data_IF_837312799203
#
_entry.id   IF_837312799203
#
_cell.length_a   1.000
_cell.length_b   1.000
_cell.length_c   1.000
_cell.angle_alpha   90.00
_cell.angle_beta   90.00
_cell.angle_gamma   90.00
#
_symmetry.space_group_name_H-M   'P 1'
#
loop_
_entity.id
_entity.type
_entity.pdbx_description
1 polymer ?
#
# COMPACT_ATOMS: atom_id res chain seq x y z
N UNK A 1 15.45 -10.36 -10.72
CA UNK A 1 15.31 -11.04 -10.28
C UNK A 1 13.87 -11.11 -9.48
N UNK A 2 12.38 -11.42 -9.17
CA UNK A 2 11.04 -10.95 -8.06
C UNK A 2 11.38 -12.15 -7.70
N UNK A 3 10.59 -12.02 -6.09
CA UNK A 3 10.62 -13.22 -5.08
C UNK A 3 9.62 -12.41 -3.73
N UNK A 4 9.22 -13.26 -3.48
CA UNK A 4 7.82 -13.22 -2.51
C UNK A 4 8.24 -13.70 -1.34
N UNK A 5 9.51 -14.01 -1.16
CA UNK A 5 10.08 -13.91 0.55
C UNK A 5 11.16 -13.08 0.44
N UNK A 6 11.22 -12.42 2.10
CA UNK A 6 12.31 -12.11 1.85
C UNK A 6 13.70 -12.77 2.35
N UNK A 7 13.94 -13.43 3.02
CA UNK A 7 14.98 -14.36 2.98
C UNK A 7 15.30 -14.99 1.33
N UNK A 8 14.16 -15.38 0.48
CA UNK A 8 14.70 -15.84 -0.83
C UNK A 8 15.41 -14.68 -1.39
N UNK A 9 15.03 -13.25 -1.00
CA UNK A 9 15.36 -11.99 -1.40
C UNK A 9 17.10 -11.81 -1.20
N UNK A 10 17.10 -12.15 -0.08
CA UNK A 10 18.21 -11.63 0.54
C UNK A 10 19.51 -12.80 0.03
N UNK A 11 18.83 -13.87 0.04
CA UNK A 11 20.06 -15.13 -0.59
C UNK A 11 20.47 -15.21 -2.16
N UNK A 12 19.42 -14.28 -2.53
CA UNK A 12 19.59 -14.31 -4.70
C UNK A 12 20.69 -13.58 -4.76
N UNK A 13 21.58 -12.64 -4.40
CA UNK A 13 22.85 -12.11 -5.23
C UNK A 13 23.28 -13.43 -5.38
N UNK A 14 23.57 -14.08 -4.20
CA UNK A 14 25.14 -15.52 -4.14
C UNK A 14 24.69 -16.79 -5.00
N UNK A 15 23.28 -16.48 -5.20
CA UNK A 15 22.59 -18.21 -6.15
C UNK A 15 23.12 -17.64 -7.68
N UNK A 16 22.61 -16.28 -7.81
CA UNK A 16 22.81 -15.68 -9.02
C UNK A 16 24.43 -15.74 -9.53
N UNK A 17 25.54 -15.10 -8.56
CA UNK A 17 26.76 -15.08 -8.90
C UNK A 17 27.20 -16.69 -9.12
N UNK A 18 26.79 -17.47 -8.27
CA UNK A 18 27.34 -18.85 -8.63
C UNK A 18 26.46 -19.18 -9.80
N UNK A 19 25.72 -19.00 -10.76
CA UNK A 19 24.95 -19.65 -11.67
C UNK A 19 25.52 -18.84 -12.94
N UNK A 20 25.79 -17.66 -12.84
CA UNK A 20 26.40 -17.23 -13.78
C UNK A 20 27.89 -17.69 -13.95
N UNK A 21 28.54 -17.73 -13.03
CA UNK A 21 30.41 -18.42 -12.98
C UNK A 21 30.19 -19.93 -13.35
N UNK A 22 29.55 -20.31 -12.89
CA UNK A 22 29.44 -21.95 -13.15
C UNK A 22 28.51 -22.26 -14.77
N UNK A 23 27.63 -21.42 -15.05
CA UNK A 23 27.64 -21.43 -16.43
C UNK A 23 28.64 -20.96 -17.44
N UNK A 24 29.31 -20.02 -17.35
CA UNK A 24 30.17 -19.64 -18.30
C UNK A 24 31.37 -20.83 -17.96
N UNK A 25 31.92 -20.94 -17.29
CA UNK A 25 32.95 -21.90 -16.81
C UNK A 25 32.50 -23.46 -17.65
N UNK A 26 30.72 -23.76 -17.79
CA UNK A 26 30.50 -25.37 -18.32
C UNK A 26 31.06 -25.02 -20.07
N UNK A 27 30.94 -23.27 -20.12
CA UNK A 27 30.60 -23.34 -21.73
C UNK A 27 32.04 -22.91 -22.12
N UNK A 28 33.09 -23.20 -20.96
CA UNK A 28 34.52 -22.79 -21.31
C UNK A 28 35.38 -20.87 -21.49
N UNK A 29 33.83 -20.27 -20.67
CA UNK A 29 34.09 -18.53 -20.69
C UNK A 29 33.99 -18.58 -18.47
N UNK A 30 34.63 -16.92 -19.00
CA UNK A 30 34.59 -16.57 -17.28
C UNK A 30 33.46 -15.89 -17.25
N UNK A 31 32.86 -15.17 -16.81
CA UNK A 31 31.84 -14.49 -15.87
C UNK A 31 32.07 -13.90 -14.85
N UNK A 32 31.35 -12.55 -14.62
CA UNK A 32 31.50 -12.31 -13.15
C UNK A 32 30.05 -11.55 -13.14
N UNK A 33 29.39 -11.66 -11.65
CA UNK A 33 28.14 -10.74 -11.10
C UNK A 33 29.15 -9.18 -10.74
N UNK A 34 29.06 -8.54 -11.34
CA UNK A 34 29.69 -7.18 -11.23
C UNK A 34 29.09 -6.06 -10.35
N UNK A 35 27.49 -6.23 -10.74
CA UNK A 35 26.75 -5.26 -9.57
C UNK A 35 25.36 -5.82 -9.70
N UNK A 36 24.68 -5.84 -8.14
CA UNK A 36 23.25 -6.15 -7.78
C UNK A 36 22.96 -5.41 -6.97
N UNK A 37 22.26 -4.81 -7.14
CA UNK A 37 21.35 -3.85 -6.62
C UNK A 37 19.75 -4.70 -6.10
N UNK A 38 20.06 -4.44 -4.80
CA UNK A 38 18.35 -5.13 -3.87
C UNK A 38 18.05 -3.75 -4.08
N UNK A 39 16.62 -3.59 -4.97
CA UNK A 39 15.77 -2.57 -5.32
C UNK A 39 14.52 -2.48 -4.36
N UNK A 40 13.59 -3.50 -4.13
CA UNK A 40 12.60 -3.19 -3.42
C UNK A 40 12.34 -4.97 -2.57
N UNK A 41 11.85 -4.94 -1.73
CA UNK A 41 10.98 -6.22 -1.04
C UNK A 41 9.84 -6.25 -1.80
N UNK A 42 9.11 -7.39 -0.42
CA UNK A 42 7.61 -7.73 -1.21
C UNK A 42 6.74 -6.48 -0.90
N UNK A 43 5.86 -6.29 -1.72
CA UNK A 43 4.25 -6.10 -0.58
C UNK A 43 3.54 -6.64 0.43
N UNK A 44 3.34 -6.05 1.95
CA UNK A 44 2.97 -7.35 2.15
C UNK A 44 1.96 -6.47 2.82
N UNK A 45 0.26 -5.78 2.72
CA UNK A 45 -0.22 -4.85 3.49
C UNK A 45 -0.87 -5.26 4.38
N UNK A 46 -0.71 -4.63 5.70
CA UNK A 46 -1.31 -5.04 6.64
C UNK A 46 -3.01 -5.68 6.66
N UNK A 47 -2.86 -6.40 7.66
CA UNK A 47 -4.31 -6.83 7.93
C UNK A 47 -5.14 -5.91 8.43
N UNK A 48 -4.95 -4.96 9.15
CA UNK A 48 -6.24 -4.07 9.90
C UNK A 48 -6.23 -2.75 8.97
N UNK A 49 -5.43 -2.25 8.05
CA UNK A 49 -5.27 -1.54 7.06
C UNK A 49 -6.03 -1.97 6.04
N UNK A 50 -6.10 -3.49 5.54
CA UNK A 50 -6.70 -3.97 4.71
C UNK A 50 -8.04 -4.03 4.70
N UNK A 51 -8.39 -4.32 5.82
CA UNK A 51 -10.22 -4.30 6.28
C UNK A 51 -10.52 -3.09 6.26
N UNK A 52 -10.07 -1.85 7.12
CA UNK A 52 -10.30 -0.82 6.87
C UNK A 52 -10.66 0.40 5.45
N UNK A 53 -9.46 -0.38 4.31
CA UNK A 53 -9.71 0.19 3.24
C UNK A 53 -10.88 -1.13 2.78
N UNK A 54 -11.03 -1.85 2.50
CA UNK A 54 -12.20 -2.87 2.22
C UNK A 54 -13.97 -2.44 2.68
N UNK A 55 -13.80 -1.64 3.71
CA UNK A 55 -15.43 -1.34 4.56
C UNK A 55 -15.08 0.21 3.87
N UNK A 56 -14.25 0.97 3.64
CA UNK A 56 -13.84 2.27 2.66
C UNK A 56 -14.56 2.21 0.98
N UNK A 57 -14.19 0.94 0.51
CA UNK A 57 -14.75 0.27 -0.63
C UNK A 57 -16.63 0.05 -0.33
N UNK A 58 -16.51 -0.62 0.49
CA UNK A 58 -18.33 -0.79 0.70
C UNK A 58 -19.10 -0.01 0.80
N UNK A 59 -18.60 1.43 1.73
CA UNK A 59 -19.29 2.53 1.85
C UNK A 59 -19.12 3.44 1.05
N UNK A 60 -18.30 3.61 -0.04
CA UNK A 60 -18.14 4.63 -1.16
C UNK A 60 -18.94 3.64 -2.30
N UNK A 61 -18.52 2.69 -2.61
CA UNK A 61 -19.11 1.75 -4.13
C UNK A 61 -19.93 0.69 -3.68
N UNK A 62 -20.35 0.21 -2.68
CA UNK A 62 -20.93 -1.02 -1.94
C UNK A 62 -20.10 -2.33 -2.83
N UNK A 63 -20.92 -3.50 -2.62
CA UNK A 63 -20.31 -4.88 -2.44
C UNK A 63 -19.54 -4.81 -4.08
N UNK A 64 -20.22 -4.13 -5.02
CA UNK A 64 -19.75 -4.19 -6.63
C UNK A 64 -18.60 -3.62 -6.71
N UNK A 65 -17.94 -2.86 -5.86
CA UNK A 65 -16.72 -2.05 -5.54
C UNK A 65 -15.41 -2.74 -5.60
N UNK A 66 -15.45 -4.22 -4.67
CA UNK A 66 -14.70 -4.69 -4.36
C UNK A 66 -14.32 -5.72 -5.14
N UNK A 67 -13.30 -5.92 -5.32
CA UNK A 67 -11.94 -6.65 -6.72
C UNK A 67 -11.62 -7.87 -5.85
N UNK A 68 -10.87 -8.49 -6.33
CA UNK A 68 -9.88 -9.51 -5.74
C UNK A 68 -8.70 -9.36 -6.88
N UNK A 69 -7.62 -9.10 -5.86
CA UNK A 69 -6.43 -8.88 -7.20
C UNK A 69 -5.56 -9.90 -6.56
N UNK A 70 -4.83 -10.94 -7.89
CA UNK A 70 -4.11 -11.74 -7.53
C UNK A 70 -2.91 -11.27 -7.46
N UNK A 71 -1.84 -11.42 -6.67
CA UNK A 71 -0.56 -11.22 -6.20
C UNK A 71 0.23 -11.39 -7.54
N UNK A 72 1.23 -10.16 -7.80
CA UNK A 72 2.08 -10.55 -9.18
C UNK A 72 3.61 -10.41 -8.63
N UNK A 73 4.72 -10.82 -9.46
CA UNK A 73 5.70 -10.73 -9.17
C UNK A 73 6.20 -9.44 -10.06
N UNK A 74 6.22 -8.29 -9.67
CA UNK A 74 6.34 -6.59 -9.72
C UNK A 74 7.07 -6.25 -8.95
N UNK A 75 7.68 -5.28 -9.36
CA UNK A 75 8.73 -4.40 -8.44
C UNK A 75 7.38 -3.51 -7.95
N UNK A 76 7.59 -2.88 -6.74
CA UNK A 76 6.80 -1.68 -6.12
C UNK A 76 7.29 -1.23 -4.96
N UNK A 77 7.94 0.00 -5.45
CA UNK A 77 8.79 0.78 -4.06
C UNK A 77 7.88 1.35 -3.03
N UNK A 78 6.36 0.84 -2.39
CA UNK A 78 5.66 1.44 -1.66
C UNK A 78 6.04 0.11 -0.35
N UNK A 79 6.41 -0.97 -1.35
CA UNK A 79 7.49 -1.90 0.09
C UNK A 79 7.93 -1.33 1.05
N UNK A 80 8.68 -0.39 0.93
CA UNK A 80 9.56 -0.10 1.70
C UNK A 80 8.93 1.07 2.58
N UNK A 81 7.62 2.06 2.56
CA UNK A 81 6.50 2.66 3.38
C UNK A 81 5.80 0.95 4.42
N UNK A 82 5.59 -0.05 3.69
CA UNK A 82 4.98 -1.33 4.76
C UNK A 82 6.07 -1.60 5.66
N UNK A 83 7.20 -1.85 5.71
CA UNK A 83 8.51 -2.08 6.45
C UNK A 83 8.19 -0.96 7.71
N UNK A 84 7.77 0.05 7.19
CA UNK A 84 8.25 0.74 8.41
C UNK A 84 7.09 1.64 9.11
N UNK A 85 6.17 1.33 8.23
CA UNK A 85 4.17 1.68 8.96
C UNK A 85 3.10 0.50 8.49
N UNK A 86 2.60 -0.06 9.71
CA UNK A 86 1.34 -0.56 8.98
C UNK A 86 0.44 0.48 7.88
N UNK A 87 0.43 -0.45 6.77
CA UNK A 87 -0.38 -0.07 5.86
C UNK A 87 -1.07 -0.72 4.80
N UNK A 88 -1.45 0.06 3.40
CA UNK A 88 -2.53 -0.99 2.60
C UNK A 88 -1.73 -0.43 1.10
N UNK A 89 -1.45 -0.79 0.03
CA UNK A 89 -1.27 -0.94 -1.71
C UNK A 89 -2.68 -1.47 -1.63
N UNK A 90 -3.46 -0.71 -2.32
CA UNK A 90 -4.73 -0.68 -2.87
C UNK A 90 -4.95 -0.60 -4.38
N UNK A 91 -5.27 -1.32 -5.13
CA UNK A 91 -4.96 -1.11 -6.75
C UNK A 91 -6.95 -1.06 -7.50
N UNK A 92 -6.68 0.14 -8.25
CA UNK A 92 -8.17 0.57 -8.72
C UNK A 92 -8.33 0.26 -10.29
N UNK A 93 -9.15 -0.54 -10.00
CA UNK A 93 -9.67 -1.18 -11.37
C UNK A 93 -9.86 -0.26 -12.76
N UNK A 94 -9.14 -0.19 -13.32
CA UNK A 94 -9.32 0.92 -14.83
C UNK A 94 -9.54 0.07 -15.91
N UNK A 95 -9.82 -1.10 -16.24
CA UNK A 95 -10.24 -1.65 -17.50
C UNK A 95 -11.29 -2.09 -17.66
N UNK A 96 -11.18 -1.11 -19.26
CA UNK A 96 -12.47 -0.87 -20.08
C UNK A 96 -12.67 -0.99 -21.23
N UNK A 97 -13.14 -2.81 -22.03
CA UNK A 97 -12.90 -2.67 -23.29
C UNK A 97 -14.28 -2.17 -24.50
N UNK A 98 -14.92 -1.47 -23.81
CA UNK A 98 -16.04 -0.71 -24.73
C UNK A 98 -15.00 0.59 -25.67
N UNK A 99 -14.27 1.44 -24.36
CA UNK A 99 -13.37 2.57 -24.74
C UNK A 99 -12.07 2.33 -25.36
N UNK A 100 -11.51 1.12 -25.39
CA UNK A 100 -10.19 0.64 -25.46
C UNK A 100 -9.44 0.43 -24.33
N UNK A 101 -9.77 0.39 -23.49
CA UNK A 101 -8.69 0.52 -22.66
C UNK A 101 -8.54 -1.08 -21.80
N UNK A 102 -7.63 -1.63 -22.60
CA UNK A 102 -7.30 -3.15 -22.12
C UNK A 102 -5.72 -3.14 -22.18
N UNK A 103 -4.83 -2.35 -22.54
CA UNK A 103 -3.41 -2.49 -22.70
C UNK A 103 -3.21 -2.80 -21.17
N UNK A 104 -1.96 -3.89 -20.81
CA UNK A 104 -1.39 -3.50 -19.64
C UNK A 104 -0.51 -2.38 -19.16
N UNK A 105 0.05 -2.03 -17.89
CA UNK A 105 0.79 -0.82 -17.69
C UNK A 105 2.22 -0.95 -18.35
N UNK A 106 2.84 -0.04 -18.77
CA UNK A 106 4.02 -0.10 -19.36
C UNK A 106 3.65 -0.43 -20.86
N UNK A 107 2.26 -0.72 -21.55
CA UNK A 107 2.16 -0.68 -22.87
C UNK A 107 2.53 0.88 -23.79
N UNK A 108 2.75 0.91 -24.68
CA UNK A 108 2.69 2.08 -25.69
C UNK A 108 1.46 2.72 -25.71
N UNK A 109 0.59 1.45 -25.64
CA UNK A 109 -1.22 1.83 -25.60
C UNK A 109 -1.85 1.74 -24.91
N UNK A 110 -1.20 1.90 -23.60
CA UNK A 110 -2.01 1.88 -22.25
C UNK A 110 -2.63 2.87 -22.03
N UNK A 111 -4.00 2.88 -21.59
CA UNK A 111 -4.93 3.91 -21.40
C UNK A 111 -5.73 3.38 -20.19
N UNK A 112 -6.28 4.14 -19.64
CA UNK A 112 -7.65 3.64 -18.28
C UNK A 112 -8.83 4.51 -18.76
N UNK A 113 -9.91 3.78 -18.33
CA UNK A 113 -10.96 4.30 -17.95
C UNK A 113 -10.91 5.27 -16.57
N UNK A 114 -10.97 6.60 -17.39
CA UNK A 114 -10.86 7.74 -16.40
C UNK A 114 -11.73 8.22 -15.38
N UNK A 115 -12.81 7.64 -15.76
CA UNK A 115 -14.32 7.30 -14.91
C UNK A 115 -14.04 6.83 -13.60
N UNK A 116 -13.40 6.11 -13.48
CA UNK A 116 -12.65 5.27 -11.91
C UNK A 116 -11.89 6.13 -11.22
N UNK A 117 -11.51 7.24 -11.48
CA UNK A 117 -10.18 8.37 -10.90
C UNK A 117 -11.23 8.43 -9.69
N UNK A 118 -12.03 9.77 -9.86
CA UNK A 118 -12.90 9.93 -8.46
C UNK A 118 -13.36 8.74 -7.73
N UNK A 119 -13.53 7.76 -8.22
CA UNK A 119 -13.93 6.32 -7.20
C UNK A 119 -12.65 6.05 -6.43
N UNK A 120 -11.71 5.75 -6.91
CA UNK A 120 -10.70 5.95 -6.06
C UNK A 120 -9.91 7.16 -5.30
N UNK A 121 -10.04 8.06 -5.60
CA UNK A 121 -10.33 9.91 -4.70
C UNK A 121 -11.03 9.31 -3.38
N UNK A 122 -12.05 9.33 -3.71
CA UNK A 122 -13.33 9.03 -2.79
C UNK A 122 -13.07 7.27 -1.54
N UNK A 123 -12.59 6.36 -2.55
CA UNK A 123 -11.97 5.19 -1.52
C UNK A 123 -11.00 6.22 -0.37
N UNK A 124 -9.86 6.71 -1.08
CA UNK A 124 -9.05 7.00 -0.13
C UNK A 124 -8.97 8.27 0.63
N UNK A 125 -9.87 9.46 0.72
CA UNK A 125 -10.49 10.14 1.51
C UNK A 125 -11.74 9.24 2.45
N UNK A 126 -12.18 8.26 2.43
CA UNK A 126 -12.97 7.79 2.87
C UNK A 126 -12.13 6.78 4.35
N UNK A 127 -10.99 6.00 3.30
CA UNK A 127 -9.93 5.10 4.18
C UNK A 127 -9.46 6.30 5.29
N UNK A 128 -8.74 7.31 4.93
CA UNK A 128 -8.25 8.49 5.92
C UNK A 128 -9.61 9.01 6.90
N UNK A 129 -10.38 9.22 6.63
CA UNK A 129 -11.40 9.43 7.45
C UNK A 129 -11.71 8.79 8.69
N UNK A 130 -12.14 7.28 8.27
CA UNK A 130 -12.26 6.20 9.05
C UNK A 130 -10.78 5.91 9.98
N UNK A 131 -9.89 6.09 9.51
CA UNK A 131 -8.31 5.60 10.16
C UNK A 131 -8.40 6.87 11.18
N UNK A 132 -8.65 7.74 10.69
CA UNK A 132 -8.72 9.48 12.28
C UNK A 132 -10.12 9.06 12.87
N UNK A 133 -11.06 8.11 12.70
CA UNK A 133 -12.08 7.97 13.44
C UNK A 133 -11.78 7.35 14.61
N UNK A 134 -11.31 6.33 14.40
CA UNK A 134 -11.32 4.96 14.99
C UNK A 134 -9.77 3.94 14.73
N UNK A 135 -9.12 4.94 15.15
CA UNK A 135 -7.84 3.87 14.75
C UNK A 135 -7.74 2.83 15.67
N UNK A 136 -6.74 1.80 15.55
CA UNK A 136 -6.34 0.91 16.66
C UNK A 136 -5.24 1.37 17.31
N UNK A 137 -5.30 0.58 18.65
CA UNK A 137 -4.69 0.86 19.35
C UNK A 137 -2.97 0.68 18.99
N UNK A 138 -2.53 -0.40 17.88
CA UNK A 138 -1.70 -0.68 17.29
C UNK A 138 -1.08 0.50 16.57
N UNK A 139 -2.07 1.00 15.79
CA UNK A 139 -1.73 2.32 15.12
C UNK A 139 -1.41 3.36 15.72
N UNK A 140 -1.99 3.84 17.11
CA UNK A 140 -1.92 4.69 17.93
C UNK A 140 -0.30 4.20 18.75
N UNK A 141 0.31 3.38 18.97
CA UNK A 141 1.37 2.51 19.62
C UNK A 141 2.13 2.33 18.71
N UNK A 142 1.90 2.34 17.20
CA UNK A 142 3.33 1.80 15.93
C UNK A 142 4.18 3.16 16.17
N UNK A 143 5.08 2.52 15.76
CA UNK A 143 6.82 3.23 15.73
C UNK A 143 6.45 4.19 14.73
N UNK A 144 5.25 4.51 13.91
CA UNK A 144 5.02 5.76 13.10
C UNK A 144 5.40 7.13 13.23
N UNK A 145 4.84 7.43 14.71
CA UNK A 145 4.40 8.83 15.45
C UNK A 145 5.86 8.71 16.06
N UNK A 146 6.66 7.76 16.72
CA UNK A 146 7.74 8.00 17.13
C UNK A 146 8.90 8.20 16.41
N UNK A 147 8.93 7.33 15.16
CA UNK A 147 10.11 7.04 13.95
C UNK A 147 9.64 8.67 13.59
N UNK A 148 8.34 9.90 13.15
CA UNK A 148 8.49 10.57 12.50
C UNK A 148 8.78 11.49 13.06
N UNK A 149 8.45 11.46 14.86
CA UNK A 149 9.21 12.48 16.03
C UNK A 149 10.33 12.49 16.12
N UNK A 150 10.95 11.87 15.81
CA UNK A 150 12.51 11.51 15.46
C UNK A 150 13.32 12.11 14.34
N UNK A 151 12.44 12.58 13.28
CA UNK A 151 13.33 12.79 12.19
C UNK A 151 12.40 14.04 11.71
N UNK A 152 11.21 14.28 11.99
CA UNK A 152 10.38 15.21 11.92
C UNK A 152 9.30 15.62 13.29
N UNK A 153 9.88 16.20 14.30
CA UNK A 153 9.29 17.24 15.23
C UNK A 153 8.33 17.74 14.59
N UNK A 154 7.99 18.58 13.78
CA UNK A 154 7.02 19.55 13.54
C UNK A 154 5.81 18.53 13.02
N UNK A 155 6.23 17.89 12.05
CA UNK A 155 5.68 16.73 11.24
C UNK A 155 4.15 16.23 12.46
N UNK A 156 5.29 15.95 13.31
CA UNK A 156 4.43 14.43 14.68
C UNK A 156 3.73 15.67 15.84
N UNK A 157 4.01 16.72 15.63
CA UNK A 157 3.32 17.64 16.18
C UNK A 157 1.88 18.20 15.84
N UNK A 158 1.87 18.36 14.47
CA UNK A 158 0.80 18.68 13.68
C UNK A 158 0.28 17.00 13.25
N UNK A 159 0.45 15.69 13.35
CA UNK A 159 -0.31 14.68 13.34
C UNK A 159 -1.13 14.89 14.56
N UNK A 160 -0.11 14.87 15.62
CA UNK A 160 -1.35 14.86 16.86
C UNK A 160 -2.25 15.37 17.14
N UNK A 161 -1.79 16.98 16.85
CA UNK A 161 -2.89 18.09 16.89
C UNK A 161 -4.37 17.70 15.81
N UNK A 162 -3.86 17.45 14.98
CA UNK A 162 -5.04 16.83 13.98
C UNK A 162 -5.95 15.39 14.37
N UNK A 163 -5.11 14.42 15.10
CA UNK A 163 -5.65 13.41 16.21
C UNK A 163 -6.47 13.87 16.82
N UNK A 164 -6.08 14.68 17.80
CA UNK A 164 -6.74 15.49 18.98
C UNK A 164 -8.19 16.09 18.34
N UNK A 165 -8.15 17.17 17.02
CA UNK A 165 -9.02 17.81 16.34
C UNK A 165 -9.99 16.70 16.11
N UNK A 166 -9.31 15.60 15.38
CA UNK A 166 -10.33 14.05 15.32
C UNK A 166 -11.37 13.93 16.10
N UNK A 167 -10.79 13.18 17.01
CA UNK A 167 -11.20 12.47 17.94
C UNK A 167 -12.92 13.83 18.99
N UNK A 168 -12.32 15.16 19.26
CA UNK A 168 -13.15 16.16 19.66
C UNK A 168 -14.51 16.33 18.84
N UNK A 169 -14.37 15.86 17.02
CA UNK A 169 -14.82 16.23 16.12
C UNK A 169 -15.84 14.79 16.61
N UNK A 170 -15.34 13.57 16.71
CA UNK A 170 -16.15 12.48 16.42
C UNK A 170 -16.62 12.07 18.15
N UNK A 171 -16.59 12.92 19.26
CA UNK A 171 -17.19 12.94 20.19
C UNK A 171 -18.48 13.80 19.65
N UNK A 172 -18.55 15.27 18.96
CA UNK A 172 -19.51 15.91 19.06
C UNK A 172 -20.48 15.35 18.00
N UNK A 173 -19.71 14.42 17.17
CA UNK A 173 -20.84 13.46 15.97
C UNK A 173 -21.82 12.49 16.92
N UNK A 174 -21.05 12.02 18.16
CA UNK A 174 -21.99 10.94 18.53
C UNK A 174 -22.69 11.65 19.15
N UNK A 175 -22.40 12.82 20.31
CA UNK A 175 -23.44 13.37 21.13
C UNK A 175 -24.81 13.99 20.35
N UNK A 176 -24.78 14.24 18.91
CA UNK A 176 -24.93 14.96 18.46
C UNK A 176 -26.33 13.81 17.55
N UNK A 177 -25.67 12.59 17.49
CA UNK A 177 -26.62 11.56 17.42
C UNK A 177 -27.40 10.83 18.14
N UNK A 178 -26.79 10.84 19.69
CA UNK A 178 -27.47 10.42 20.32
C UNK A 178 -28.72 10.87 21.11
N UNK A 179 -28.39 12.85 20.69
CA UNK A 179 -29.45 13.43 20.57
C UNK A 179 -30.67 13.43 19.67
N UNK A 180 -30.04 12.75 18.55
CA UNK A 180 -31.09 12.66 17.56
C UNK A 180 -32.19 11.57 17.87
N UNK A 181 -31.52 11.00 18.92
CA UNK A 181 -32.18 9.18 19.21
C UNK A 181 -33.18 9.40 20.20
N UNK A 182 -33.07 11.00 21.16
CA UNK A 182 -33.61 10.82 22.17
C UNK A 182 -34.85 11.61 22.34
N UNK A 183 -34.96 12.24 20.89
CA UNK A 183 -36.28 13.30 20.51
C UNK A 183 -36.95 12.37 19.65
#
# INVERSE_FOLDING_TARGET
VRTYGDKTHEEMPELMRRIVEHTAAALGAEAELTDYTIANYKVENDAASSERCRQAVLKCLGPAGEGHYRGTLSGEDFSEYLRRVPGVLAFVGARNPQIGATYAQHSCFYKIDESVLAKGSMVAAQYAIDFLAEPTQEELDGPTIAAVAETNPDLAAKLRSAKATAAEARDAMHDARTARHAA
#
